data_IF_886043748968
#
_entry.id   IF_886043748968
#
_cell.length_a   1.000
_cell.length_b   1.000
_cell.length_c   1.000
_cell.angle_alpha   90.00
_cell.angle_beta   90.00
_cell.angle_gamma   90.00
#
_symmetry.space_group_name_H-M   'P 1'
#
loop_
_entity.id
_entity.type
_entity.pdbx_description
1 polymer ?
#
# COMPACT_ATOMS: atom_id res chain seq x y z
N UNK A 1 -77.21 -37.96 -30.01
CA UNK A 1 -76.76 -38.63 -28.73
C UNK A 1 -75.50 -39.47 -29.71
N UNK A 2 -74.35 -38.96 -29.37
CA UNK A 2 -73.45 -38.02 -28.69
C UNK A 2 -71.76 -37.57 -28.80
N UNK A 3 -71.91 -36.44 -28.03
CA UNK A 3 -70.47 -35.28 -28.63
C UNK A 3 -69.24 -36.40 -28.38
N UNK A 4 -68.27 -36.11 -29.29
CA UNK A 4 -66.68 -35.78 -28.87
C UNK A 4 -65.94 -34.70 -29.74
N UNK A 5 -65.53 -33.99 -29.25
CA UNK A 5 -63.83 -33.94 -29.19
C UNK A 5 -63.31 -33.35 -30.35
N UNK A 6 -62.80 -32.21 -30.35
CA UNK A 6 -62.09 -30.92 -30.95
C UNK A 6 -60.71 -31.06 -30.22
N UNK A 7 -59.86 -31.50 -31.07
CA UNK A 7 -57.77 -31.47 -31.02
C UNK A 7 -57.34 -30.84 -32.25
N UNK A 8 -56.62 -30.14 -32.65
CA UNK A 8 -56.44 -28.91 -33.88
C UNK A 8 -55.19 -29.91 -34.09
N UNK A 9 -54.63 -30.40 -35.86
CA UNK A 9 -54.11 -30.55 -36.14
C UNK A 9 -52.66 -29.08 -36.78
N UNK A 10 -51.77 -28.73 -35.85
CA UNK A 10 -50.95 -28.17 -35.39
C UNK A 10 -50.23 -28.13 -37.28
N UNK A 11 -49.91 -27.00 -37.48
CA UNK A 11 -49.16 -26.32 -39.07
C UNK A 11 -48.05 -26.32 -39.06
N UNK A 12 -47.23 -26.93 -40.18
CA UNK A 12 -46.00 -27.35 -39.72
C UNK A 12 -45.04 -25.48 -40.31
N UNK A 13 -44.13 -25.33 -38.67
CA UNK A 13 -43.09 -24.17 -38.95
C UNK A 13 -42.13 -24.51 -37.55
N UNK A 14 -40.81 -24.66 -37.85
CA UNK A 14 -39.65 -24.26 -37.06
C UNK A 14 -39.16 -23.03 -38.15
N UNK A 15 -39.93 -21.76 -37.75
CA UNK A 15 -38.64 -20.93 -38.68
C UNK A 15 -38.45 -20.36 -37.35
N UNK A 16 -37.72 -20.81 -36.35
CA UNK A 16 -36.30 -20.39 -35.57
C UNK A 16 -35.01 -19.97 -35.87
N UNK A 17 -34.92 -19.17 -36.92
CA UNK A 17 -33.44 -18.56 -37.35
C UNK A 17 -32.26 -19.51 -36.31
N UNK A 18 -31.78 -21.25 -37.16
CA UNK A 18 -30.65 -21.11 -36.64
C UNK A 18 -29.26 -20.05 -37.06
N UNK A 19 -29.09 -18.87 -36.30
CA UNK A 19 -28.30 -18.26 -36.66
C UNK A 19 -26.81 -18.95 -35.99
N UNK A 20 -26.98 -19.53 -35.90
CA UNK A 20 -25.84 -20.21 -35.03
C UNK A 20 -24.83 -20.64 -36.49
N UNK A 21 -25.12 -21.00 -37.19
CA UNK A 21 -24.30 -21.81 -39.11
C UNK A 21 -23.62 -20.49 -39.57
N UNK A 22 -24.11 -19.50 -39.27
CA UNK A 22 -23.73 -18.05 -39.56
C UNK A 22 -22.35 -17.14 -38.85
N UNK A 23 -22.36 -17.71 -37.52
CA UNK A 23 -21.73 -17.40 -36.54
C UNK A 23 -20.47 -18.24 -36.87
N UNK A 24 -19.17 -17.76 -37.91
CA UNK A 24 -18.02 -18.61 -37.17
C UNK A 24 -17.44 -18.00 -35.96
N UNK A 25 -16.58 -19.56 -35.48
CA UNK A 25 -16.09 -19.65 -34.47
C UNK A 25 -15.06 -18.54 -34.40
N UNK A 26 -15.23 -17.49 -33.05
CA UNK A 26 -14.83 -16.56 -32.92
C UNK A 26 -13.57 -16.43 -32.56
N UNK A 27 -12.56 -15.54 -33.26
CA UNK A 27 -11.09 -15.50 -32.52
C UNK A 27 -10.94 -16.30 -30.89
N UNK A 28 -11.55 -16.10 -30.45
CA UNK A 28 -11.41 -16.92 -29.02
C UNK A 28 -12.02 -18.22 -29.18
N UNK A 29 -12.61 -18.69 -30.11
CA UNK A 29 -12.72 -20.23 -29.67
C UNK A 29 -11.46 -21.05 -29.77
N UNK A 30 -11.94 -21.28 -28.33
CA UNK A 30 -10.45 -22.69 -27.91
C UNK A 30 -9.76 -23.89 -28.71
N UNK A 31 -8.68 -23.08 -29.49
CA UNK A 31 -8.31 -24.10 -30.08
C UNK A 31 -8.46 -25.33 -30.03
N UNK A 32 -8.93 -26.63 -30.91
CA UNK A 32 -8.53 -28.08 -30.35
C UNK A 32 -7.52 -28.36 -30.21
N UNK A 33 -6.67 -28.93 -29.15
CA UNK A 33 -5.34 -29.04 -28.79
C UNK A 33 -4.92 -30.28 -29.97
N UNK A 34 -3.99 -30.01 -30.74
CA UNK A 34 -2.92 -30.92 -31.47
C UNK A 34 -1.65 -31.10 -30.89
N UNK A 35 -1.68 -32.08 -30.51
CA UNK A 35 -0.39 -32.79 -29.25
C UNK A 35 1.01 -32.82 -30.00
N UNK A 36 1.56 -31.90 -30.38
CA UNK A 36 3.19 -32.07 -30.11
C UNK A 36 3.87 -32.10 -28.89
N UNK A 37 4.46 -33.31 -28.42
CA UNK A 37 5.60 -32.77 -27.19
C UNK A 37 7.04 -32.00 -27.36
N UNK A 38 6.39 -31.01 -27.07
CA UNK A 38 7.97 -30.51 -26.17
C UNK A 38 8.02 -30.28 -24.72
N UNK A 39 9.47 -30.76 -25.57
CA UNK A 39 10.88 -31.06 -24.12
C UNK A 39 10.24 -29.97 -23.19
N UNK A 40 9.93 -28.78 -23.34
CA UNK A 40 9.74 -28.21 -21.54
C UNK A 40 8.26 -28.45 -21.16
N UNK A 41 8.69 -29.59 -20.94
CA UNK A 41 7.19 -29.72 -19.27
C UNK A 41 7.75 -29.51 -18.50
N UNK A 42 7.30 -28.04 -17.58
CA UNK A 42 7.42 -27.80 -16.28
C UNK A 42 7.29 -28.75 -15.55
N UNK A 43 8.09 -29.01 -14.74
CA UNK A 43 8.16 -30.20 -13.45
C UNK A 43 6.68 -29.22 -12.55
N UNK A 44 5.86 -29.81 -12.80
CA UNK A 44 4.74 -29.96 -11.69
C UNK A 44 5.22 -29.80 -10.56
N UNK A 45 4.79 -28.36 -9.70
CA UNK A 45 5.21 -28.58 -8.29
C UNK A 45 3.68 -28.99 -7.99
N UNK A 46 3.68 -30.20 -7.28
CA UNK A 46 2.36 -30.36 -6.70
C UNK A 46 2.38 -29.51 -5.12
N UNK A 47 1.13 -28.94 -5.71
CA UNK A 47 0.30 -28.67 -4.85
C UNK A 47 1.18 -27.70 -3.47
N UNK A 48 0.75 -26.14 -4.14
CA UNK A 48 0.21 -25.45 -2.92
C UNK A 48 -0.54 -24.82 -3.73
N UNK A 49 -2.14 -23.54 -3.79
CA UNK A 49 -2.62 -22.73 -4.19
C UNK A 49 -2.22 -21.22 -3.87
N UNK A 50 -1.27 -21.42 -3.02
CA UNK A 50 -0.86 -20.06 -2.41
C UNK A 50 -0.61 -18.94 -4.06
N UNK A 51 -1.64 -18.19 -4.29
CA UNK A 51 -1.53 -17.66 -5.16
C UNK A 51 -0.69 -16.53 -4.63
N UNK A 52 0.75 -16.23 -4.94
CA UNK A 52 1.74 -15.27 -5.13
C UNK A 52 0.88 -14.10 -4.13
N UNK A 53 1.01 -14.12 -2.67
CA UNK A 53 0.15 -12.99 -1.98
C UNK A 53 1.60 -11.68 -2.03
N UNK A 54 0.69 -10.86 -3.18
CA UNK A 54 1.71 -9.81 -3.82
C UNK A 54 1.28 -8.86 -2.81
N UNK A 55 2.05 -7.98 -1.96
CA UNK A 55 2.07 -7.05 -1.02
C UNK A 55 1.21 -6.37 -1.81
N UNK A 56 -0.33 -6.03 -2.08
CA UNK A 56 -0.70 -5.01 -2.23
C UNK A 56 -1.28 -4.59 -1.17
N UNK A 57 -0.95 -3.29 -0.40
CA UNK A 57 -1.70 -2.40 0.72
C UNK A 57 -2.60 -1.86 -0.11
N UNK A 58 -3.76 -2.41 1.40
CA UNK A 58 -5.05 -1.69 1.16
C UNK A 58 -4.91 -0.01 1.32
N UNK A 59 -5.58 0.46 0.42
CA UNK A 59 -5.39 2.19 0.79
C UNK A 59 -6.30 2.45 1.91
N UNK A 60 -5.01 3.40 2.36
CA UNK A 60 -5.57 3.80 3.77
C UNK A 60 -6.39 5.34 3.94
N UNK A 61 -7.49 5.05 3.90
CA UNK A 61 -8.57 6.21 3.99
C UNK A 61 -8.80 6.79 5.18
N UNK A 62 -8.60 6.16 6.21
CA UNK A 62 -9.28 6.50 7.74
C UNK A 62 -8.08 7.34 8.15
N UNK A 63 -8.57 8.22 8.85
CA UNK A 63 -7.40 9.59 9.55
C UNK A 63 -6.36 9.18 10.66
N UNK A 64 -6.91 7.99 11.46
CA UNK A 64 -5.89 7.64 12.02
C UNK A 64 -5.04 6.79 12.07
N UNK A 65 -5.51 5.64 10.91
CA UNK A 65 -4.58 4.74 9.81
C UNK A 65 -3.53 5.50 9.46
N UNK A 66 -3.77 6.68 8.39
CA UNK A 66 -2.99 7.65 8.00
C UNK A 66 -1.95 8.29 8.75
N UNK A 67 -2.20 8.50 10.63
CA UNK A 67 -1.05 8.71 11.30
C UNK A 67 -0.36 8.03 11.60
N UNK A 68 -0.48 6.85 11.67
CA UNK A 68 0.14 5.60 11.95
C UNK A 68 1.45 4.98 10.68
N UNK A 69 1.20 5.68 9.50
CA UNK A 69 2.27 6.17 8.77
C UNK A 69 2.99 6.78 8.45
N UNK A 70 4.66 6.14 8.58
CA UNK A 70 6.09 6.84 8.51
C UNK A 70 5.62 8.38 7.76
N UNK A 71 5.91 9.30 8.00
CA UNK A 71 5.65 10.56 7.16
C UNK A 71 7.61 10.72 6.21
N UNK A 72 7.46 10.76 5.09
CA UNK A 72 8.80 10.41 4.16
C UNK A 72 8.73 12.19 3.33
N UNK A 73 10.19 12.57 3.47
CA UNK A 73 10.32 13.46 2.52
C UNK A 73 10.84 13.18 1.34
N UNK A 74 9.93 13.74 -0.20
CA UNK A 74 10.74 13.73 -1.60
C UNK A 74 11.86 15.04 -1.62
N UNK A 75 12.83 15.11 -2.90
CA UNK A 75 13.44 16.42 -2.72
C UNK A 75 13.17 17.50 -2.84
N UNK A 76 12.05 18.11 -3.13
CA UNK A 76 10.86 19.06 -2.68
C UNK A 76 11.19 19.38 -1.23
N UNK A 77 10.14 18.40 -0.16
CA UNK A 77 9.90 18.57 1.06
C UNK A 77 11.18 18.54 1.65
N UNK A 78 12.25 17.88 1.46
CA UNK A 78 13.62 18.30 2.20
C UNK A 78 13.92 19.59 2.71
N UNK A 79 13.91 20.25 1.61
CA UNK A 79 14.53 21.81 1.17
C UNK A 79 13.40 22.19 2.36
N UNK A 80 12.14 22.15 2.22
CA UNK A 80 11.10 22.98 2.99
C UNK A 80 11.55 22.87 4.54
N UNK A 81 11.51 21.35 4.57
CA UNK A 81 11.94 21.03 6.51
C UNK A 81 13.13 21.65 7.03
N UNK A 82 14.30 21.67 5.73
CA UNK A 82 15.72 22.40 6.21
C UNK A 82 15.64 23.56 6.89
N UNK A 83 14.39 24.29 5.91
CA UNK A 83 14.56 25.68 6.20
C UNK A 83 13.45 26.10 7.16
N UNK A 84 12.32 25.88 7.31
CA UNK A 84 10.64 26.26 7.84
C UNK A 84 11.24 25.40 9.70
N UNK A 85 12.57 24.66 9.50
CA UNK A 85 12.73 23.88 11.01
C UNK A 85 11.98 23.43 11.56
N UNK A 86 11.85 23.36 13.15
CA UNK A 86 10.83 22.46 13.93
C UNK A 86 9.12 23.15 13.89
N UNK A 87 8.29 22.44 14.10
CA UNK A 87 6.78 22.67 14.05
C UNK A 87 6.65 24.13 14.98
N UNK A 88 6.26 25.43 14.81
CA UNK A 88 5.69 26.20 15.28
C UNK A 88 4.44 25.59 16.58
N UNK A 89 5.02 25.88 18.18
CA UNK A 89 3.67 26.23 19.03
C UNK A 89 1.92 26.17 18.50
N UNK A 90 1.10 25.50 18.45
CA UNK A 90 0.01 24.93 17.85
C UNK A 90 -0.91 26.78 19.01
N UNK A 91 -1.23 27.43 18.05
CA UNK A 91 -1.82 28.81 18.62
C UNK A 91 -3.15 28.25 19.28
N UNK A 92 -3.79 29.09 19.70
CA UNK A 92 -5.12 28.51 20.41
C UNK A 92 -5.98 29.44 19.23
N UNK A 93 -7.10 28.33 19.26
CA UNK A 93 -7.90 28.42 18.00
C UNK A 93 -8.67 29.85 17.88
N UNK A 94 -9.06 30.58 17.22
CA UNK A 94 -9.85 32.08 17.50
C UNK A 94 -11.11 31.36 18.41
N UNK A 95 -11.68 32.04 19.26
CA UNK A 95 -13.04 31.90 19.95
C UNK A 95 -14.16 32.63 18.86
N UNK A 96 -14.45 31.98 18.05
CA UNK A 96 -15.39 32.04 17.15
C UNK A 96 -16.89 33.02 17.94
N UNK A 97 -16.44 33.12 19.21
CA UNK A 97 -17.90 33.48 19.73
C UNK A 97 -17.63 33.66 20.91
N UNK A 98 -17.61 35.32 21.56
CA UNK A 98 -17.70 36.09 22.80
C UNK A 98 -18.28 34.48 23.61
N UNK A 99 -17.31 34.54 24.46
CA UNK A 99 -18.10 33.96 25.74
C UNK A 99 -19.19 34.39 26.67
N UNK A 100 -20.40 34.05 26.66
CA UNK A 100 -21.53 34.04 26.83
C UNK A 100 -21.58 34.53 28.52
N UNK A 101 -22.04 35.91 29.24
CA UNK A 101 -22.15 36.31 30.29
C UNK A 101 -23.18 34.91 31.31
N UNK A 102 -24.05 34.58 30.51
CA UNK A 102 -24.79 33.66 31.31
C UNK A 102 -24.33 31.89 30.75
N UNK A 103 -23.62 31.59 30.38
CA UNK A 103 -22.81 30.04 30.14
C UNK A 103 -22.43 30.04 31.38
N UNK A 104 -23.42 28.74 32.26
CA UNK A 104 -22.66 27.73 33.23
C UNK A 104 -21.47 27.29 32.47
N UNK A 105 -20.77 27.07 32.70
CA UNK A 105 -19.70 26.25 32.37
C UNK A 105 -20.43 24.61 32.10
N UNK A 106 -21.17 24.19 30.84
CA UNK A 106 -21.41 23.08 30.94
C UNK A 106 -20.19 22.77 30.92
N UNK A 107 -19.80 21.67 31.23
CA UNK A 107 -18.69 19.90 31.42
C UNK A 107 -19.13 19.54 30.16
N UNK A 108 -18.65 20.15 28.82
CA UNK A 108 -18.39 18.88 27.92
C UNK A 108 -17.41 18.56 28.08
N UNK A 109 -17.57 17.05 27.91
CA UNK A 109 -16.30 16.77 28.20
C UNK A 109 -15.11 16.84 27.01
N UNK A 110 -14.46 17.73 27.92
CA UNK A 110 -13.09 18.60 27.07
C UNK A 110 -12.50 16.81 26.23
N UNK A 111 -12.49 17.18 24.81
CA UNK A 111 -11.89 16.36 24.22
C UNK A 111 -10.80 15.68 24.55
N UNK A 112 -10.55 14.69 24.62
CA UNK A 112 -9.07 14.04 25.55
C UNK A 112 -7.89 14.68 24.24
N UNK A 113 -7.79 14.96 23.64
CA UNK A 113 -6.64 15.73 23.06
C UNK A 113 -5.72 16.82 23.79
N UNK A 114 -6.48 17.60 24.71
CA UNK A 114 -5.66 19.13 25.17
C UNK A 114 -4.78 18.21 26.51
N UNK A 115 -3.12 17.42 25.82
CA UNK A 115 -2.38 17.45 26.62
C UNK A 115 -1.61 18.82 26.61
N UNK A 116 -1.69 19.32 27.20
CA UNK A 116 -0.90 20.91 28.04
C UNK A 116 0.05 20.43 27.78
N UNK A 117 0.70 20.77 26.48
CA UNK A 117 2.47 20.75 26.84
C UNK A 117 2.67 22.45 27.59
N UNK A 118 2.74 21.62 29.22
CA UNK A 118 3.45 22.71 29.68
C UNK A 118 4.67 22.32 29.77
N UNK A 119 5.20 23.82 28.66
CA UNK A 119 6.77 23.78 28.83
C UNK A 119 8.19 23.32 29.79
N UNK A 120 7.98 22.03 30.90
CA UNK A 120 8.86 21.63 31.09
C UNK A 120 9.93 22.09 30.45
N UNK A 121 10.96 23.13 30.31
CA UNK A 121 12.38 23.12 30.02
C UNK A 121 13.12 22.32 30.78
N UNK A 122 12.88 20.72 30.19
CA UNK A 122 14.09 19.52 30.76
C UNK A 122 15.51 20.02 30.75
N UNK A 123 15.93 20.73 31.63
CA UNK A 123 17.09 21.21 31.47
C UNK A 123 17.99 20.01 31.85
N UNK A 124 18.22 18.93 31.32
CA UNK A 124 18.59 17.83 31.34
C UNK A 124 19.16 16.39 30.05
N UNK A 125 18.84 17.34 28.75
CA UNK A 125 19.83 15.86 27.87
C UNK A 125 20.57 16.78 27.54
N UNK A 126 21.71 15.81 27.54
CA UNK A 126 23.35 15.82 26.49
C UNK A 126 23.28 15.59 25.65
N UNK A 127 22.49 15.82 24.38
CA UNK A 127 22.42 15.68 23.28
C UNK A 127 22.92 16.78 22.41
N UNK A 128 23.89 16.45 21.46
CA UNK A 128 24.56 17.61 20.21
C UNK A 128 22.96 18.58 19.78
N UNK A 129 23.27 19.57 20.27
CA UNK A 129 22.01 20.59 19.38
C UNK A 129 21.82 20.91 18.12
N UNK A 130 22.46 19.75 17.15
CA UNK A 130 22.01 19.20 15.98
C UNK A 130 21.36 17.89 15.96
N UNK A 131 21.27 17.29 16.77
CA UNK A 131 20.14 15.77 16.68
C UNK A 131 19.19 16.22 17.27
N UNK A 132 19.11 17.39 18.19
CA UNK A 132 17.57 18.16 18.84
C UNK A 132 17.03 18.65 17.76
N UNK A 133 17.71 19.51 17.05
CA UNK A 133 16.93 19.93 15.61
C UNK A 133 16.45 19.31 14.45
N UNK A 134 17.19 18.31 14.41
CA UNK A 134 16.81 16.76 13.56
C UNK A 134 15.79 15.91 14.15
N UNK A 135 15.60 15.89 15.47
CA UNK A 135 14.40 14.89 15.95
C UNK A 135 12.84 15.76 15.73
N UNK A 136 13.59 17.28 16.22
CA UNK A 136 12.26 18.41 15.93
C UNK A 136 11.41 18.27 14.75
N UNK A 137 12.82 18.36 13.67
CA UNK A 137 12.41 18.55 12.07
C UNK A 137 11.60 16.59 11.90
N UNK A 138 12.19 15.85 12.32
CA UNK A 138 11.45 14.55 11.69
C UNK A 138 10.04 14.65 12.33
N UNK A 139 9.99 15.29 13.64
CA UNK A 139 8.37 15.33 14.90
C UNK A 139 7.45 16.04 13.44
N UNK A 140 8.12 17.24 13.03
CA UNK A 140 7.51 18.16 12.54
C UNK A 140 7.16 17.40 11.04
N UNK A 141 8.11 17.01 10.07
CA UNK A 141 8.22 15.83 9.01
C UNK A 141 6.39 15.10 9.48
N UNK A 142 6.87 13.98 10.43
CA UNK A 142 5.55 13.23 11.14
C UNK A 142 4.10 13.96 10.91
N UNK A 143 4.43 15.19 11.59
CA UNK A 143 2.93 15.65 11.81
C UNK A 143 1.94 16.34 10.76
N UNK A 144 2.83 16.71 10.23
CA UNK A 144 2.45 17.54 8.51
C UNK A 144 2.29 16.98 7.17
N UNK A 145 3.64 15.73 7.27
CA UNK A 145 3.67 15.38 6.03
C UNK A 145 2.55 15.04 5.22
N UNK A 146 2.49 14.75 4.05
CA UNK A 146 1.27 14.27 3.04
C UNK A 146 1.99 13.47 2.47
N UNK A 147 3.05 13.10 1.93
CA UNK A 147 3.68 11.75 1.92
C UNK A 147 4.32 10.97 2.70
N UNK A 148 3.47 9.73 2.66
CA UNK A 148 3.43 8.88 3.79
C UNK A 148 3.46 7.39 3.28
N UNK A 149 4.25 6.53 3.93
CA UNK A 149 4.35 5.09 3.36
C UNK A 149 4.12 4.07 4.58
N UNK A 150 3.88 3.13 4.45
CA UNK A 150 3.74 2.28 5.49
C UNK A 150 5.05 1.35 5.99
N UNK A 151 5.44 0.72 5.40
CA UNK A 151 6.95 -0.05 5.12
C UNK A 151 8.08 0.98 4.05
N UNK A 152 9.07 1.23 4.31
CA UNK A 152 10.65 1.54 4.01
C UNK A 152 10.56 0.31 2.59
N UNK A 153 10.93 0.53 1.27
CA UNK A 153 11.05 -0.01 0.34
C UNK A 153 12.68 -0.97 0.56
N UNK A 154 12.44 -2.51 0.29
CA UNK A 154 13.26 -2.67 0.13
C UNK A 154 14.71 -2.22 -0.47
N UNK A 155 16.13 -2.25 0.15
CA UNK A 155 17.15 -1.35 -0.96
C UNK A 155 16.85 -2.34 -1.95
N UNK A 156 17.31 -2.24 -3.45
CA UNK A 156 17.86 -2.86 -4.61
C UNK A 156 19.29 -2.86 -4.08
N UNK A 157 19.53 -4.87 -4.54
CA UNK A 157 20.82 -5.25 -4.19
C UNK A 157 21.74 -4.53 -5.01
N UNK A 158 23.30 -4.40 -4.50
CA UNK A 158 24.36 -4.00 -5.32
C UNK A 158 24.38 -4.22 -6.33
N UNK A 159 24.45 -3.42 -7.29
CA UNK A 159 24.96 -3.84 -8.79
C UNK A 159 23.79 -4.58 -9.49
N UNK A 160 22.43 -4.11 -8.85
CA UNK A 160 21.30 -4.43 -9.80
C UNK A 160 21.10 -3.69 -11.11
N UNK A 161 21.41 -2.36 -10.49
CA UNK A 161 21.38 -1.36 -11.82
C UNK A 161 22.38 -0.76 -13.03
N UNK A 162 23.56 -1.96 -12.78
CA UNK A 162 24.72 -2.29 -13.68
C UNK A 162 23.98 -2.65 -14.84
N UNK A 163 24.05 -1.58 -16.02
CA UNK A 163 23.79 -2.11 -17.35
C UNK A 163 24.96 -3.90 -18.11
N UNK A 164 25.74 -3.74 -17.56
CA UNK A 164 26.85 -3.99 -17.97
C UNK A 164 26.48 -5.50 -17.79
N UNK A 165 26.83 -6.55 -18.58
CA UNK A 165 27.56 -8.39 -18.09
C UNK A 165 28.75 -8.42 -16.78
N UNK A 166 28.22 -8.39 -15.75
CA UNK A 166 29.74 -8.63 -15.06
C UNK A 166 30.42 -9.46 -15.73
N UNK A 167 31.72 -9.72 -14.97
CA UNK A 167 32.40 -11.11 -15.43
C UNK A 167 32.33 -11.94 -14.60
N UNK A 168 32.42 -13.30 -14.90
CA UNK A 168 32.18 -13.72 -14.06
C UNK A 168 32.85 -13.92 -12.31
N UNK A 169 33.66 -13.56 -11.73
CA UNK A 169 34.44 -12.84 -10.66
C UNK A 169 32.96 -11.63 -10.35
N UNK A 170 32.80 -11.09 -10.60
CA UNK A 170 31.87 -10.07 -10.40
C UNK A 170 30.53 -10.74 -10.18
N UNK A 171 30.31 -11.23 -11.14
CA UNK A 171 29.04 -11.64 -10.94
C UNK A 171 28.91 -12.81 -9.47
N UNK A 172 30.24 -13.21 -9.06
CA UNK A 172 30.24 -14.27 -7.72
C UNK A 172 30.40 -12.54 -6.56
N UNK A 173 30.49 -12.23 -6.35
CA UNK A 173 31.03 -11.24 -6.03
C UNK A 173 29.90 -10.39 -5.35
N UNK A 174 29.05 -10.24 -6.59
CA UNK A 174 27.53 -9.03 -6.62
C UNK A 174 26.43 -10.37 -5.98
N UNK A 175 26.68 -11.75 -6.11
CA UNK A 175 26.01 -12.46 -5.76
C UNK A 175 26.12 -12.77 -4.30
N UNK A 176 27.95 -12.58 -3.75
CA UNK A 176 27.82 -12.95 -2.39
C UNK A 176 27.11 -11.62 -1.27
N UNK A 177 27.56 -10.37 -1.21
CA UNK A 177 26.70 -9.34 -1.23
C UNK A 177 25.30 -9.28 -1.15
N UNK A 178 24.16 -9.60 -2.18
CA UNK A 178 23.12 -9.97 -2.04
C UNK A 178 22.58 -10.99 -1.46
N UNK A 179 23.27 -12.01 -0.88
CA UNK A 179 23.03 -12.87 0.01
C UNK A 179 23.36 -12.29 1.87
N UNK A 180 24.12 -11.19 1.60
CA UNK A 180 24.36 -11.36 2.81
C UNK A 180 23.75 -9.87 2.93
N UNK A 181 23.09 -8.89 2.07
CA UNK A 181 22.39 -7.86 2.39
C UNK A 181 20.86 -8.58 2.76
N UNK A 182 20.41 -9.90 2.25
CA UNK A 182 19.44 -10.75 2.61
C UNK A 182 19.64 -11.49 4.42
N UNK A 183 20.58 -11.66 4.40
CA UNK A 183 20.72 -11.75 6.01
C UNK A 183 20.57 -11.08 6.84
N UNK A 184 20.79 -9.69 6.63
CA UNK A 184 20.90 -8.84 7.86
C UNK A 184 19.61 -8.24 7.35
N UNK A 185 18.79 -8.11 6.46
CA UNK A 185 17.44 -7.91 6.67
C UNK A 185 16.61 -8.38 7.36
N UNK A 186 16.78 -10.71 7.09
CA UNK A 186 15.99 -10.91 7.79
C UNK A 186 16.61 -10.78 9.02
N UNK A 187 17.61 -10.85 9.94
CA UNK A 187 18.10 -10.20 11.11
C UNK A 187 16.78 -9.01 11.66
N UNK A 188 17.10 -8.23 10.68
CA UNK A 188 16.11 -6.67 11.09
C UNK A 188 14.80 -7.07 11.03
N UNK A 189 14.28 -8.00 10.48
CA UNK A 189 12.62 -8.49 10.56
C UNK A 189 12.61 -9.12 11.89
N UNK A 190 13.53 -10.30 12.34
CA UNK A 190 13.67 -11.03 13.27
C UNK A 190 13.52 -10.04 14.99
N UNK A 191 13.99 -9.33 14.74
CA UNK A 191 14.41 -8.63 15.90
C UNK A 191 12.82 -7.51 16.33
N UNK A 192 12.47 -6.89 14.90
CA UNK A 192 11.46 -6.39 15.24
C UNK A 192 10.17 -6.95 15.46
N UNK A 193 9.73 -8.66 14.92
CA UNK A 193 8.49 -9.28 15.07
C UNK A 193 9.02 -9.51 16.97
N UNK A 194 9.64 -9.45 17.53
CA UNK A 194 9.97 -9.95 19.46
C UNK A 194 9.39 -9.31 20.22
#
# INVERSE_FOLDING_TARGET
MSESNITPLEDNSPRLNDYKRYKGRGRYARVSTCEDPDTNRPVSREDENHEPNYDRYETVRNKEQRKQLLGDDCECCRDYYAGVGPLPPRLQQPMWRSPSPNSIPTTKPLCKHRQTDTYATNVGASGSMEQVQEEEITRHKQAISRHRHHWYRPKTPPGYWDIGFPDTQEASDINRRARDMIRQKMHGISRDAG
#
